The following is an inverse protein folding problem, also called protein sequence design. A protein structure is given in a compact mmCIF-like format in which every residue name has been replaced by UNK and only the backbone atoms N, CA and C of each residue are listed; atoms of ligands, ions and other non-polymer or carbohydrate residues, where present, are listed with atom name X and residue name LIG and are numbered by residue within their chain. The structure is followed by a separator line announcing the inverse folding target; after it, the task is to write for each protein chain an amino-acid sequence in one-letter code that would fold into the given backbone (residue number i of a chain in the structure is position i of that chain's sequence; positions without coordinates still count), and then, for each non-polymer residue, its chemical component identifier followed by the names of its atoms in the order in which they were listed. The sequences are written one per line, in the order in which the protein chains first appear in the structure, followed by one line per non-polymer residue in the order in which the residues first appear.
data_IF_509371707580
#
_entry.id   IF_509371707580
#
_cell.length_a   1.000
_cell.length_b   1.000
_cell.length_c   1.000
_cell.angle_alpha   90.00
_cell.angle_beta   90.00
_cell.angle_gamma   90.00
#
_symmetry.space_group_name_H-M   'P 1'
#
loop_
_entity.id
_entity.type
_entity.pdbx_description
1 polymer ?
#
# COMPACT_ATOMS: atom_id res chain seq x y z
N UNK A 1 -15.88 -12.00 -14.57
CA UNK A 1 -13.74 -12.32 -14.38
C UNK A 1 -13.68 -13.55 -13.78
N UNK A 2 -13.16 -14.68 -13.62
CA UNK A 2 -12.97 -15.71 -12.99
C UNK A 2 -11.87 -15.11 -12.12
N UNK A 3 -11.89 -15.20 -10.90
CA UNK A 3 -11.15 -14.58 -9.71
C UNK A 3 -10.01 -15.38 -9.58
N UNK A 4 -9.78 -16.57 -10.06
CA UNK A 4 -8.90 -17.73 -9.76
C UNK A 4 -7.67 -17.22 -10.95
N UNK A 5 -8.18 -16.87 -11.79
CA UNK A 5 -7.09 -16.26 -12.91
C UNK A 5 -6.78 -14.99 -12.21
N UNK A 6 -7.08 -14.11 -11.74
CA UNK A 6 -6.64 -13.01 -11.20
C UNK A 6 -5.53 -13.39 -10.10
N UNK A 7 -5.94 -14.01 -9.49
CA UNK A 7 -5.14 -14.80 -8.01
C UNK A 7 -3.68 -15.12 -8.50
N UNK A 8 -4.06 -15.77 -9.56
CA UNK A 8 -2.55 -16.90 -9.96
C UNK A 8 -1.44 -15.83 -11.02
N UNK A 9 -2.07 -14.57 -11.44
CA UNK A 9 -0.95 -13.69 -12.26
C UNK A 9 -0.15 -13.40 -11.51
N UNK A 10 1.26 -13.55 -12.43
CA UNK A 10 2.72 -13.21 -11.79
C UNK A 10 2.67 -11.53 -11.89
N UNK A 11 1.83 -10.74 -12.69
CA UNK A 11 2.32 -9.48 -12.39
C UNK A 11 1.16 -8.71 -11.39
N UNK A 12 -0.58 -9.27 -11.02
CA UNK A 12 -0.37 -9.07 -9.63
C UNK A 12 0.23 -9.01 -8.37
N UNK A 13 0.94 -10.73 -8.50
CA UNK A 13 1.71 -11.24 -7.29
C UNK A 13 3.23 -10.20 -6.95
N UNK A 14 3.68 -10.15 -8.16
CA UNK A 14 4.41 -8.82 -8.02
C UNK A 14 4.50 -7.38 -7.40
N UNK A 15 3.32 -6.51 -8.04
CA UNK A 15 2.67 -5.94 -7.81
C UNK A 15 2.08 -5.49 -6.19
N UNK A 16 1.47 -6.81 -5.73
CA UNK A 16 1.20 -6.96 -4.39
C UNK A 16 2.34 -7.12 -3.54
N UNK A 17 3.51 -7.94 -3.98
CA UNK A 17 4.78 -8.25 -3.16
C UNK A 17 5.23 -6.27 -2.86
N UNK A 18 5.37 -5.31 -4.27
CA UNK A 18 5.71 -3.87 -4.16
C UNK A 18 5.14 -3.34 -3.08
N UNK A 19 3.43 -3.46 -3.11
CA UNK A 19 2.95 -2.14 -2.12
C UNK A 19 3.11 -3.16 -0.77
N UNK A 20 3.38 -4.10 -0.58
CA UNK A 20 3.53 -4.84 1.11
C UNK A 20 4.76 -4.02 1.17
N UNK A 21 5.93 -4.07 0.52
CA UNK A 21 7.34 -3.56 0.63
C UNK A 21 7.08 -2.46 0.84
N UNK A 22 6.44 -1.47 0.05
CA UNK A 22 6.33 0.27 0.44
C UNK A 22 5.91 0.61 1.40
N UNK A 23 4.79 0.02 1.69
CA UNK A 23 3.92 0.25 2.74
C UNK A 23 4.71 0.08 4.49
N UNK A 24 5.66 -1.46 4.67
CA UNK A 24 6.49 -1.48 5.35
C UNK A 24 7.65 -0.42 5.96
N UNK A 25 7.85 0.03 4.54
CA UNK A 25 9.36 0.53 4.52
C UNK A 25 8.49 1.95 5.11
N UNK A 26 7.52 2.53 4.48
CA UNK A 26 7.08 4.31 4.78
C UNK A 26 7.18 3.73 6.60
N UNK A 27 6.56 2.90 7.26
CA UNK A 27 6.86 2.43 8.46
C UNK A 27 8.05 2.97 9.25
N UNK A 28 9.05 2.21 8.45
CA UNK A 28 10.01 2.19 8.65
C UNK A 28 10.70 4.16 8.58
N UNK A 29 10.64 4.64 7.69
CA UNK A 29 10.64 5.53 7.54
C UNK A 29 10.02 6.64 8.62
N UNK A 30 8.85 6.36 8.91
CA UNK A 30 8.04 7.53 9.62
C UNK A 30 8.24 7.13 10.72
N UNK A 31 9.00 6.14 11.41
CA UNK A 31 9.68 5.80 13.16
C UNK A 31 11.05 6.74 13.13
N UNK A 32 11.76 6.64 11.78
CA UNK A 32 13.15 7.15 11.79
C UNK A 32 13.56 8.62 11.85
N UNK A 33 12.29 9.14 10.57
CA UNK A 33 12.45 10.58 9.87
C UNK A 33 11.41 11.16 10.46
N UNK A 34 9.98 10.69 11.15
CA UNK A 34 8.47 11.25 10.87
C UNK A 34 7.92 12.17 9.31
N UNK A 35 8.83 11.25 7.86
CA UNK A 35 7.85 11.81 7.32
C UNK A 35 8.32 10.43 6.16
N UNK A 36 7.95 10.50 5.05
CA UNK A 36 7.78 8.95 3.71
C UNK A 36 8.31 9.86 2.55
N UNK A 37 9.53 9.55 2.03
CA UNK A 37 10.33 9.84 0.81
C UNK A 37 9.69 8.36 -0.15
N UNK A 38 9.56 8.75 -1.44
CA UNK A 38 9.19 7.89 -2.30
C UNK A 38 10.60 7.64 -3.42
N UNK A 39 10.85 6.35 -2.99
CA UNK A 39 12.49 5.58 -3.57
C UNK A 39 12.40 5.51 -5.12
N UNK A 40 11.11 6.04 -6.16
CA UNK A 40 11.10 6.10 -6.82
C UNK A 40 9.58 7.34 -7.40
N UNK A 41 10.66 8.46 -8.13
CA UNK A 41 9.76 9.34 -8.35
C UNK A 41 9.19 9.14 -9.53
N UNK A 42 9.05 8.27 -10.41
CA UNK A 42 8.33 7.91 -11.44
C UNK A 42 7.06 7.53 -10.91
N UNK A 43 6.90 6.80 -9.55
CA UNK A 43 5.56 5.95 -9.33
C UNK A 43 3.99 6.88 -9.14
N UNK A 44 4.49 8.08 -9.37
CA UNK A 44 3.10 9.23 -9.73
C UNK A 44 2.70 9.03 -11.07
N UNK A 45 3.56 9.37 -11.55
CA UNK A 45 3.69 9.29 -13.51
C UNK A 45 3.00 7.72 -13.69
N UNK A 46 2.86 6.94 -13.31
CA UNK A 46 2.70 5.41 -13.58
C UNK A 46 1.42 5.17 -12.98
N UNK A 47 1.02 5.94 -11.77
CA UNK A 47 -0.46 5.79 -11.45
C UNK A 47 -1.42 6.40 -12.08
N UNK A 48 -1.01 8.36 -12.53
CA UNK A 48 -1.58 8.57 -13.74
C UNK A 48 -1.82 8.16 -14.89
N UNK A 49 -1.02 7.24 -15.23
CA UNK A 49 -0.76 6.75 -17.02
C UNK A 49 -2.13 5.44 -16.40
N UNK A 50 -1.74 4.35 -15.40
CA UNK A 50 -3.06 3.46 -14.96
C UNK A 50 -4.25 4.14 -15.16
N UNK A 51 -4.60 5.01 -14.71
CA UNK A 51 -5.72 5.88 -14.47
C UNK A 51 -6.12 5.64 -13.27
N UNK A 52 -5.49 5.35 -12.18
CA UNK A 52 -5.47 5.51 -10.58
C UNK A 52 -6.09 6.76 -10.42
N UNK A 53 -7.41 6.65 -9.72
CA UNK A 53 -7.98 7.76 -9.09
C UNK A 53 -8.29 7.77 -7.25
N UNK A 54 -7.97 8.75 -6.45
CA UNK A 54 -8.34 8.75 -5.20
C UNK A 54 -8.68 7.98 -4.18
N UNK A 55 -10.00 7.57 -5.12
CA UNK A 55 -10.96 6.18 -4.75
C UNK A 55 -10.23 5.07 -4.18
N UNK A 56 -9.22 4.54 -5.27
CA UNK A 56 -8.80 3.92 -5.47
C UNK A 56 -7.73 3.14 -4.60
N UNK A 57 -7.13 4.71 -3.92
CA UNK A 57 -6.19 4.31 -2.68
C UNK A 57 -6.93 3.88 -1.27
N UNK A 58 -8.17 4.46 -1.13
CA UNK A 58 -9.31 4.37 -0.34
C UNK A 58 -9.70 2.39 -0.07
N UNK A 59 -10.38 1.96 -1.53
CA UNK A 59 -10.33 0.59 -1.94
C UNK A 59 -8.87 -0.20 -1.17
N UNK A 60 -7.68 -0.41 -2.19
CA UNK A 60 -6.39 -0.78 -1.14
C UNK A 60 -6.11 -0.85 -0.14
N UNK A 61 -6.30 0.63 0.71
CA UNK A 61 -6.30 0.66 2.17
C UNK A 61 -7.19 -0.40 2.88
N UNK A 62 -8.04 -0.84 2.67
CA UNK A 62 -9.13 -1.74 3.13
C UNK A 62 -8.96 -2.86 3.02
N UNK A 63 -8.62 -3.62 1.89
CA UNK A 63 -8.19 -4.58 1.28
C UNK A 63 -6.89 -4.72 1.77
N UNK A 64 -5.65 -3.84 2.20
CA UNK A 64 -4.29 -4.44 2.66
C UNK A 64 -5.00 -4.67 4.26
N UNK A 65 -5.15 -3.87 4.74
CA UNK A 65 -5.23 -4.32 6.46
C UNK A 65 -6.45 -5.14 6.62
N UNK A 66 -7.06 -5.86 5.89
CA UNK A 66 -8.23 -6.69 5.98
C UNK A 66 -7.04 -8.01 6.00
N UNK A 67 -6.18 -8.13 4.81
CA UNK A 67 -5.44 -9.04 4.71
C UNK A 67 -4.45 -9.40 5.86
N UNK A 68 -3.61 -8.29 5.92
CA UNK A 68 -2.93 -8.43 7.26
C UNK A 68 -3.66 -9.02 8.74
N UNK A 69 -4.92 -8.53 8.74
CA UNK A 69 -5.50 -8.73 10.18
C UNK A 69 -5.74 -10.58 9.69
N UNK A 70 -5.84 -11.24 8.32
CA UNK A 70 -6.33 -12.49 8.37
C UNK A 70 -4.75 -13.24 8.24
N UNK A 71 -3.59 -12.92 8.07
CA UNK A 71 -2.34 -12.85 8.32
C UNK A 71 -2.00 -13.16 9.08
N UNK A 72 -1.89 -11.99 10.11
CA UNK A 72 -1.92 -11.86 11.71
C UNK A 72 -2.61 -12.75 12.54
N UNK A 73 -3.66 -13.44 12.24
CA UNK A 73 -4.24 -14.66 13.27
C UNK A 73 -4.23 -14.07 14.49
N UNK A 74 -3.75 -14.84 15.60
CA UNK A 74 -3.53 -14.25 17.07
C UNK A 74 -3.01 -13.10 17.26
N UNK A 75 -1.69 -12.39 16.78
CA UNK A 75 -0.96 -11.28 16.43
C UNK A 75 -1.64 -9.97 16.51
N UNK A 76 -2.97 -9.96 15.70
CA UNK A 76 -3.34 -8.84 15.64
C UNK A 76 -4.05 -7.50 16.72
N UNK A 77 -3.90 -6.68 16.52
CA UNK A 77 -4.46 -5.88 17.68
C UNK A 77 -4.31 -4.38 17.06
N UNK A 78 -5.38 -3.53 18.01
CA UNK A 78 -5.45 -2.38 17.12
C UNK A 78 -4.14 -1.66 16.89
N UNK A 79 -3.44 -1.59 17.94
CA UNK A 79 -1.97 -1.22 17.73
C UNK A 79 -1.37 -1.23 16.23
N UNK A 80 -0.98 -2.92 15.82
CA UNK A 80 -0.85 -3.32 14.93
C UNK A 80 -1.73 -2.82 13.76
N UNK A 81 -2.73 -2.39 13.12
CA UNK A 81 -3.88 -1.97 12.80
C UNK A 81 -3.65 -0.72 12.21
N UNK A 82 -3.42 -0.14 13.61
CA UNK A 82 -3.53 1.94 13.16
C UNK A 82 -1.77 1.76 13.04
N UNK A 83 -0.61 0.71 12.76
CA UNK A 83 0.59 1.16 12.46
C UNK A 83 0.47 1.29 10.63
N UNK A 84 0.16 -0.24 10.62
CA UNK A 84 -0.27 -0.19 9.35
C UNK A 84 -1.16 1.09 8.77
N UNK A 85 -2.43 1.10 8.99
CA UNK A 85 -2.90 2.56 8.21
C UNK A 85 -2.19 3.44 8.56
N UNK A 86 -1.93 3.94 9.24
CA UNK A 86 -0.76 4.89 9.06
C UNK A 86 0.50 5.31 7.88
N UNK A 87 0.90 3.97 8.06
CA UNK A 87 2.05 3.86 7.41
C UNK A 87 1.26 4.23 5.64
N UNK A 88 0.11 2.64 5.67
CA UNK A 88 -0.35 3.10 4.11
C UNK A 88 -0.70 4.79 3.81
N UNK A 89 -0.87 5.43 4.96
CA UNK A 89 -1.64 6.51 4.65
C UNK A 89 -0.67 7.52 4.26
N UNK A 90 0.23 7.43 4.82
CA UNK A 90 1.82 8.22 4.45
C UNK A 90 1.84 8.14 3.39
N UNK A 91 2.37 6.89 2.68
CA UNK A 91 2.13 6.46 1.51
C UNK A 91 1.87 6.56 0.63
N UNK A 92 0.01 6.80 0.41
CA UNK A 92 -0.66 7.61 -0.05
C UNK A 92 -0.79 8.64 -0.40
N UNK A 93 -0.18 9.56 0.82
CA UNK A 93 -0.43 10.85 0.26
C UNK A 93 1.24 11.74 -0.35
N UNK A 94 2.31 11.03 0.05
CA UNK A 94 3.77 10.79 -0.80
C UNK A 94 3.10 10.58 -2.32
N UNK A 95 2.73 9.63 -2.99
CA UNK A 95 2.21 9.08 -4.06
C UNK A 95 1.13 9.93 -4.66
N UNK A 96 -0.10 10.59 -4.46
CA UNK A 96 -0.68 11.35 -4.81
C UNK A 96 -0.46 12.88 -4.93
N UNK A 97 0.82 13.02 -3.75
CA UNK A 97 1.64 14.57 -4.19
C UNK A 97 2.50 14.16 -5.51
N UNK A 98 2.91 13.04 -5.83
CA UNK A 98 3.77 12.60 -6.99
C UNK A 98 2.92 12.81 -8.74
N UNK A 99 1.75 12.36 -8.15
CA UNK A 99 0.39 12.20 -9.66
C UNK A 99 0.06 13.38 -9.71
N UNK A 100 0.50 14.73 -9.51
CA UNK A 100 0.07 16.20 -9.75
C UNK A 100 1.24 16.43 -10.83
#
# INVERSE_FOLDING_TARGET
KNSAEVQDSPQLQAHAEKVFGLVRDSAVQLRATGGVVLGDAALGAIHVRKGVVDPHFVVVKEALLKTIKEAAGDKWSEELNTAWEVAYDALATAIKKAMS
#
